data_IF_793048714821
#
_entry.id   IF_793048714821
#
_cell.length_a   1.000
_cell.length_b   1.000
_cell.length_c   1.000
_cell.angle_alpha   90.00
_cell.angle_beta   90.00
_cell.angle_gamma   90.00
#
_symmetry.space_group_name_H-M   'P 1'
#
loop_
_entity.id
_entity.type
_entity.pdbx_description
1 polymer ?
#
# COMPACT_ATOMS: atom_id res chain seq x y z
N UNK A 1 13.81 81.17 -53.37
CA UNK A 1 14.55 80.01 -52.58
C UNK A 1 14.11 79.34 -51.19
N UNK A 2 14.23 80.12 -50.25
CA UNK A 2 13.51 80.30 -48.46
C UNK A 2 12.23 78.68 -48.65
N UNK A 3 11.58 79.43 -49.53
CA UNK A 3 10.22 78.62 -50.04
C UNK A 3 10.67 76.64 -49.64
N UNK A 4 11.39 76.78 -51.15
CA UNK A 4 12.34 75.30 -51.08
C UNK A 4 12.74 74.52 -49.74
N UNK A 5 13.66 75.39 -49.27
CA UNK A 5 14.20 75.15 -47.73
C UNK A 5 12.93 74.62 -46.94
N UNK A 6 12.06 75.51 -46.50
CA UNK A 6 11.03 75.18 -45.36
C UNK A 6 10.40 74.44 -45.80
N UNK A 7 9.96 73.53 -47.26
CA UNK A 7 9.30 72.82 -47.22
C UNK A 7 9.99 71.57 -47.19
N UNK A 8 11.38 71.50 -47.84
CA UNK A 8 12.06 70.21 -47.72
C UNK A 8 12.66 69.72 -45.62
N UNK A 9 12.40 70.88 -45.11
CA UNK A 9 12.93 70.51 -43.73
C UNK A 9 11.55 69.71 -43.19
N UNK A 10 10.43 70.50 -43.95
CA UNK A 10 9.12 69.97 -42.96
C UNK A 10 8.53 68.37 -43.37
N UNK A 11 8.99 67.80 -44.43
CA UNK A 11 8.76 67.14 -45.14
C UNK A 11 9.91 65.85 -44.00
N UNK A 12 11.22 66.46 -44.13
CA UNK A 12 12.17 65.57 -43.49
C UNK A 12 11.91 65.34 -41.81
N UNK A 13 11.04 66.22 -41.43
CA UNK A 13 10.53 66.30 -40.09
C UNK A 13 9.28 65.48 -40.00
N UNK A 14 8.60 65.62 -40.70
CA UNK A 14 7.46 64.36 -40.82
C UNK A 14 7.66 62.76 -41.40
N UNK A 15 8.69 62.82 -42.11
CA UNK A 15 9.37 61.56 -42.31
C UNK A 15 10.18 60.84 -41.14
N UNK A 16 10.45 61.46 -40.48
CA UNK A 16 11.32 61.28 -39.19
C UNK A 16 9.93 61.07 -38.47
N UNK A 17 9.44 61.98 -37.68
CA UNK A 17 8.03 61.68 -37.13
C UNK A 17 7.30 60.36 -37.18
N UNK A 18 6.82 60.19 -38.54
CA UNK A 18 6.12 58.63 -39.34
C UNK A 18 6.82 57.76 -38.88
N UNK A 19 8.54 57.46 -38.75
CA UNK A 19 9.19 56.64 -38.79
C UNK A 19 8.97 56.24 -37.13
N UNK A 20 9.38 57.24 -36.32
CA UNK A 20 9.06 56.76 -34.95
C UNK A 20 7.70 56.38 -34.69
N UNK A 21 6.72 57.39 -35.17
CA UNK A 21 5.22 56.42 -34.93
C UNK A 21 5.07 55.03 -35.64
N UNK A 22 5.58 54.78 -36.52
CA UNK A 22 5.73 53.10 -36.97
C UNK A 22 6.22 52.18 -35.93
N UNK A 23 7.93 52.73 -36.25
CA UNK A 23 8.45 51.80 -34.77
C UNK A 23 7.85 51.71 -33.38
N UNK A 24 7.31 52.93 -32.72
CA UNK A 24 6.49 52.33 -31.32
C UNK A 24 4.76 52.11 -31.73
N UNK A 25 4.73 51.88 -33.23
CA UNK A 25 3.47 50.99 -33.07
C UNK A 25 3.82 49.25 -33.02
N UNK A 26 4.90 49.13 -34.08
CA UNK A 26 5.45 48.00 -34.17
C UNK A 26 5.73 47.36 -32.55
N UNK A 27 6.30 48.01 -32.08
CA UNK A 27 6.95 47.67 -30.84
C UNK A 27 5.48 47.57 -29.74
N UNK A 28 4.56 48.04 -29.77
CA UNK A 28 3.08 48.21 -29.47
C UNK A 28 2.79 46.64 -29.57
N UNK A 29 2.28 46.63 -30.91
CA UNK A 29 1.60 45.21 -31.75
C UNK A 29 2.40 44.26 -30.85
N UNK A 30 4.15 44.11 -31.19
CA UNK A 30 4.99 42.81 -30.82
C UNK A 30 4.67 42.58 -29.01
N UNK A 31 4.32 43.72 -28.19
CA UNK A 31 3.97 43.11 -26.94
C UNK A 31 2.57 42.91 -26.50
N UNK A 32 2.24 43.72 -27.42
CA UNK A 32 0.66 43.00 -27.58
C UNK A 32 0.10 41.63 -27.73
N UNK A 33 0.81 40.74 -28.92
CA UNK A 33 0.87 39.75 -29.27
C UNK A 33 2.00 38.80 -28.61
N UNK A 34 2.80 39.18 -27.69
CA UNK A 34 3.25 38.91 -26.25
C UNK A 34 2.35 38.38 -25.63
N UNK A 35 1.19 39.37 -25.16
CA UNK A 35 0.75 39.15 -23.91
C UNK A 35 -0.74 37.92 -24.39
N UNK A 36 -0.79 38.63 -25.40
CA UNK A 36 -2.28 37.81 -25.58
C UNK A 36 -1.77 36.07 -25.75
N UNK A 37 -0.06 35.89 -26.07
CA UNK A 37 0.09 34.25 -26.00
C UNK A 37 0.43 34.01 -24.58
N UNK A 38 1.06 35.01 -23.75
CA UNK A 38 1.19 34.75 -22.58
C UNK A 38 -0.38 34.34 -22.09
N UNK A 39 -1.23 35.01 -22.03
CA UNK A 39 -2.54 34.79 -21.54
C UNK A 39 -3.22 33.17 -21.81
N UNK A 40 -3.07 32.73 -23.47
CA UNK A 40 -3.31 31.55 -23.53
C UNK A 40 -2.69 30.87 -23.02
N UNK A 41 -1.23 30.52 -22.85
CA UNK A 41 -0.37 29.89 -22.14
C UNK A 41 -1.09 29.46 -20.78
N UNK A 42 -1.19 30.27 -19.92
CA UNK A 42 -2.02 30.91 -18.37
C UNK A 42 -2.85 30.11 -18.43
N UNK A 43 -3.79 30.77 -19.58
CA UNK A 43 -5.32 29.45 -18.91
C UNK A 43 -5.20 28.52 -19.35
N UNK A 44 -4.61 27.93 -21.00
CA UNK A 44 -4.64 26.50 -20.64
C UNK A 44 -3.73 25.44 -19.73
N UNK A 45 -2.69 26.35 -18.88
CA UNK A 45 -2.08 26.39 -17.96
C UNK A 45 -2.93 25.97 -16.52
N UNK A 46 -4.28 26.57 -16.55
CA UNK A 46 -5.14 27.11 -15.42
C UNK A 46 -6.32 26.09 -16.01
N UNK A 47 -6.13 25.36 -17.28
CA UNK A 47 -7.35 24.14 -17.38
C UNK A 47 -7.03 23.34 -17.38
N UNK A 48 -5.59 22.70 -17.67
CA UNK A 48 -4.80 21.42 -16.97
C UNK A 48 -5.36 21.21 -15.95
N UNK A 49 -4.70 22.74 -14.92
CA UNK A 49 -4.77 22.26 -13.56
C UNK A 49 -6.13 21.63 -12.73
N UNK A 50 -6.58 22.81 -13.74
CA UNK A 50 -8.34 22.65 -12.82
C UNK A 50 -8.70 20.80 -13.45
N UNK A 51 -8.47 20.24 -14.67
CA UNK A 51 -9.09 19.00 -15.05
C UNK A 51 -8.08 17.98 -14.08
N UNK A 52 -6.86 18.24 -13.59
CA UNK A 52 -5.94 17.10 -12.99
C UNK A 52 -6.91 17.18 -11.54
N UNK A 53 -6.95 18.38 -10.89
CA UNK A 53 -7.75 18.70 -9.52
C UNK A 53 -8.87 18.09 -9.86
N UNK A 54 -10.27 17.87 -10.62
CA UNK A 54 -11.35 17.34 -10.85
C UNK A 54 -10.79 15.54 -10.75
N UNK A 55 -9.99 15.40 -11.85
CA UNK A 55 -9.95 13.97 -11.46
C UNK A 55 -9.11 13.16 -10.53
N UNK A 56 -8.32 13.72 -9.85
CA UNK A 56 -8.07 13.65 -8.90
C UNK A 56 -9.16 13.34 -7.49
N UNK A 57 -10.09 14.71 -8.07
CA UNK A 57 -11.45 14.47 -6.69
C UNK A 57 -11.94 13.26 -6.79
N UNK A 58 -12.40 13.16 -8.45
CA UNK A 58 -12.97 11.99 -8.95
C UNK A 58 -12.65 10.24 -8.54
N UNK A 59 -11.41 10.57 -8.85
CA UNK A 59 -10.51 9.26 -8.59
C UNK A 59 -10.65 9.20 -6.98
N UNK A 60 -10.67 10.19 -6.14
CA UNK A 60 -10.88 10.10 -4.76
C UNK A 60 -11.98 9.56 -3.83
N UNK A 61 -13.53 9.91 -4.87
CA UNK A 61 -14.58 9.79 -4.48
C UNK A 61 -14.77 8.51 -4.87
N UNK A 62 -14.47 7.52 -5.71
CA UNK A 62 -14.67 6.38 -6.53
C UNK A 62 -14.18 5.43 -5.52
N UNK A 63 -13.07 5.71 -5.47
CA UNK A 63 -11.89 5.29 -3.83
C UNK A 63 -13.16 5.23 -2.30
N UNK A 64 -13.34 6.45 -1.74
CA UNK A 64 -13.89 6.52 -0.83
C UNK A 64 -15.42 5.14 -1.35
N UNK A 65 -16.14 5.50 -2.00
CA UNK A 65 -17.01 4.68 -2.66
C UNK A 65 -17.11 3.35 -2.55
N UNK A 66 -16.27 2.51 -3.17
CA UNK A 66 -15.40 1.39 -2.76
C UNK A 66 -15.37 0.98 -1.45
N UNK A 67 -14.59 2.34 -0.81
CA UNK A 67 -14.27 1.56 0.55
C UNK A 67 -15.20 1.32 1.25
N UNK A 68 -16.47 2.17 1.45
CA UNK A 68 -17.72 2.33 1.53
C UNK A 68 -18.29 1.43 1.69
N UNK A 69 -18.18 0.64 0.06
CA UNK A 69 -19.09 -0.58 -0.32
C UNK A 69 -18.38 -1.93 0.26
N UNK A 70 -16.92 -1.90 0.13
CA UNK A 70 -16.27 -2.63 0.86
C UNK A 70 -16.09 -3.54 2.52
N UNK A 71 -16.52 -2.09 3.30
CA UNK A 71 -17.09 -1.92 4.51
C UNK A 71 -18.20 -2.65 4.65
N UNK A 72 -19.26 -2.66 4.30
CA UNK A 72 -20.84 -2.85 3.92
C UNK A 72 -20.58 -4.52 3.85
N UNK A 73 -20.08 -4.89 2.46
CA UNK A 73 -19.99 -6.41 2.10
C UNK A 73 -18.86 -7.23 3.20
N UNK A 74 -17.77 -6.40 4.10
CA UNK A 74 -16.99 -7.35 5.32
C UNK A 74 -18.30 -7.24 6.51
N UNK A 75 -18.98 -6.60 6.73
CA UNK A 75 -19.82 -6.82 8.11
C UNK A 75 -20.23 -7.57 8.48
N UNK A 76 -19.81 -8.42 9.48
CA UNK A 76 -20.25 -9.41 10.15
C UNK A 76 -19.14 -10.77 9.65
N UNK A 77 -18.15 -10.13 9.22
CA UNK A 77 -17.55 -11.29 8.48
C UNK A 77 -16.25 -11.25 8.99
N UNK A 78 -15.23 -11.99 9.05
CA UNK A 78 -13.52 -11.83 9.78
C UNK A 78 -12.64 -11.30 8.90
N UNK A 79 -12.95 -10.95 7.86
CA UNK A 79 -12.19 -10.06 7.01
C UNK A 79 -11.96 -8.84 6.97
N UNK A 80 -10.89 -8.31 6.46
CA UNK A 80 -10.95 -6.75 6.45
C UNK A 80 -11.63 -6.26 5.55
N UNK A 81 -11.96 -5.32 5.52
CA UNK A 81 -12.14 -4.78 4.17
C UNK A 81 -11.12 -4.07 3.33
N UNK A 82 -10.26 -4.02 3.89
CA UNK A 82 -9.22 -3.47 3.26
C UNK A 82 -8.14 -5.10 2.07
N UNK A 83 -8.49 -6.10 2.28
CA UNK A 83 -8.56 -6.85 1.39
C UNK A 83 -9.09 -7.32 0.32
N UNK A 84 -10.31 -6.27 0.35
CA UNK A 84 -11.24 -6.87 -0.88
C UNK A 84 -10.71 -6.67 -2.20
N UNK A 85 -10.80 -6.97 -3.12
CA UNK A 85 -10.39 -6.03 -4.85
C UNK A 85 -12.14 -6.18 -5.21
N UNK A 86 -12.55 -5.52 -6.29
CA UNK A 86 -13.11 -5.27 -6.88
C UNK A 86 -13.80 -3.75 -6.76
N UNK A 87 -14.34 -3.37 -8.16
CA UNK A 87 -14.82 -1.87 -8.13
C UNK A 87 -16.49 -2.04 -8.04
N UNK A 88 -16.95 -2.95 -7.98
CA UNK A 88 -18.25 -3.54 -8.14
C UNK A 88 -18.89 -4.29 -6.88
N UNK A 89 -19.92 -4.74 -6.47
CA UNK A 89 -20.60 -5.34 -5.05
C UNK A 89 -20.84 -6.83 -5.28
N UNK A 90 -20.59 -7.27 -6.20
CA UNK A 90 -20.47 -8.28 -6.74
C UNK A 90 -18.93 -9.17 -7.06
N UNK A 91 -18.01 -8.16 -7.57
CA UNK A 91 -16.44 -8.40 -7.55
C UNK A 91 -16.41 -8.49 -6.39
N UNK A 92 -16.71 -7.81 -5.60
CA UNK A 92 -15.98 -7.76 -4.22
C UNK A 92 -17.32 -9.33 -3.24
N UNK A 93 -18.26 -9.15 -3.29
CA UNK A 93 -18.25 -10.00 -2.67
C UNK A 93 -18.08 -11.55 -3.43
N UNK A 94 -17.71 -12.07 -4.94
CA UNK A 94 -17.39 -13.05 -5.26
C UNK A 94 -15.57 -13.21 -4.08
N UNK A 95 -14.84 -12.14 -4.34
CA UNK A 95 -13.88 -12.15 -4.00
C UNK A 95 -13.59 -12.30 -2.56
N UNK A 96 -14.51 -11.74 -1.12
CA UNK A 96 -14.83 -12.50 -0.57
C UNK A 96 -15.34 -13.97 0.05
N UNK A 97 -15.99 -14.71 -0.82
CA UNK A 97 -16.25 -15.65 -0.81
C UNK A 97 -14.87 -16.47 -1.30
N UNK A 98 -14.20 -16.61 -1.96
CA UNK A 98 -13.06 -17.23 -2.37
C UNK A 98 -12.11 -16.71 -1.51
N UNK A 99 -11.40 -15.44 -0.45
CA UNK A 99 -10.95 -15.36 0.75
C UNK A 99 -11.37 -16.73 2.30
N UNK A 100 -12.95 -16.75 1.92
CA UNK A 100 -13.46 -17.45 3.29
C UNK A 100 -13.27 -18.72 2.69
N UNK A 101 -13.43 -18.82 1.39
CA UNK A 101 -12.82 -20.86 1.00
C UNK A 101 -11.27 -20.84 1.41
N UNK A 102 -10.52 -19.59 1.05
CA UNK A 102 -8.87 -20.15 1.09
C UNK A 102 -8.93 -19.84 2.87
N UNK A 103 -9.35 -19.61 3.93
CA UNK A 103 -8.67 -19.55 5.21
C UNK A 103 -8.91 -20.74 6.23
N UNK A 104 -9.83 -22.02 5.49
CA UNK A 104 -9.74 -23.40 6.25
C UNK A 104 -10.45 -22.94 7.67
N UNK A 105 -9.99 -24.37 8.13
CA UNK A 105 -11.09 -24.21 9.58
C UNK A 105 -10.30 -23.21 10.55
N UNK A 106 -10.94 -22.28 11.35
CA UNK A 106 -10.18 -21.13 12.05
C UNK A 106 -9.25 -22.61 12.99
N UNK A 107 -7.82 -22.30 13.19
CA UNK A 107 -6.84 -22.98 13.90
C UNK A 107 -7.62 -22.16 15.36
N UNK A 108 -8.52 -23.35 15.50
CA UNK A 108 -8.39 -23.23 17.45
C UNK A 108 -7.26 -23.56 18.33
N UNK A 109 -6.13 -22.79 18.78
CA UNK A 109 -5.14 -22.93 19.62
C UNK A 109 -6.30 -23.32 20.83
N UNK A 110 -6.12 -24.58 21.28
CA UNK A 110 -6.61 -25.05 22.38
C UNK A 110 -6.84 -24.29 23.83
N UNK A 111 -7.59 -24.16 24.55
CA UNK A 111 -7.63 -23.25 25.18
C UNK A 111 -7.06 -23.46 26.45
N UNK A 112 -5.65 -22.44 26.88
CA UNK A 112 -4.86 -22.34 27.50
C UNK A 112 -5.63 -22.80 29.04
N UNK A 113 -5.20 -23.85 29.35
CA UNK A 113 -5.41 -24.41 30.82
C UNK A 113 -5.44 -23.52 32.10
N UNK A 114 -6.29 -23.55 32.71
CA UNK A 114 -6.65 -22.69 34.03
C UNK A 114 -4.88 -22.87 35.24
N UNK A 115 -4.60 -21.19 35.07
CA UNK A 115 -3.31 -21.26 35.92
C UNK A 115 -3.33 -22.02 37.46
N UNK A 116 -4.46 -22.55 37.84
CA UNK A 116 -4.91 -23.39 38.43
C UNK A 116 -3.61 -24.48 38.87
N UNK A 117 -3.79 -25.23 37.38
CA UNK A 117 -3.01 -26.37 37.51
C UNK A 117 -1.66 -26.36 37.34
N UNK A 118 -0.77 -25.46 37.56
CA UNK A 118 0.57 -25.04 37.48
C UNK A 118 1.41 -25.05 38.86
N UNK A 119 0.84 -26.24 39.67
CA UNK A 119 1.11 -26.32 40.59
C UNK A 119 1.27 -27.86 41.13
N UNK A 120 2.40 -28.40 40.49
CA UNK A 120 2.23 -30.22 40.16
C UNK A 120 1.58 -30.37 39.09
N UNK A 121 2.42 -30.52 37.58
CA UNK A 121 2.45 -31.22 36.85
C UNK A 121 3.86 -30.88 35.87
N UNK A 122 4.56 -31.55 35.81
CA UNK A 122 6.37 -32.01 34.94
C UNK A 122 5.60 -31.81 33.59
N UNK A 123 6.48 -30.51 32.98
CA UNK A 123 6.03 -30.46 31.76
C UNK A 123 6.82 -31.16 30.59
N UNK A 124 5.98 -32.25 30.45
CA UNK A 124 6.86 -33.44 29.49
C UNK A 124 7.32 -32.60 27.93
N UNK A 125 8.64 -32.59 27.71
CA UNK A 125 9.11 -32.08 26.64
C UNK A 125 8.71 -33.56 25.58
N UNK A 126 8.28 -32.72 24.48
CA UNK A 126 7.26 -33.52 23.42
C UNK A 126 7.90 -34.78 22.61
N UNK A 127 9.14 -35.43 23.35
CA UNK A 127 10.34 -35.97 23.10
C UNK A 127 11.45 -36.83 24.27
N UNK A 128 11.37 -37.16 25.22
CA UNK A 128 12.11 -37.80 25.83
C UNK A 128 11.29 -39.41 25.83
N UNK A 129 12.00 -40.56 25.84
CA UNK A 129 11.68 -42.43 25.58
C UNK A 129 11.36 -42.25 27.06
N UNK A 130 10.54 -43.06 27.55
CA UNK A 130 9.90 -43.22 28.79
C UNK A 130 10.74 -44.39 29.45
N UNK A 131 11.21 -43.79 30.85
CA UNK A 131 12.40 -44.41 30.81
C UNK A 131 11.76 -45.54 32.09
N UNK A 132 12.45 -46.52 32.18
CA UNK A 132 12.14 -48.15 33.26
C UNK A 132 13.00 -47.90 33.84
N UNK A 133 12.03 -48.29 35.10
CA UNK A 133 12.29 -48.06 36.55
C UNK A 133 13.27 -49.62 36.95
N UNK A 134 13.56 -49.47 38.25
CA UNK A 134 14.46 -50.60 38.46
C UNK A 134 13.59 -51.50 38.88
N UNK A 135 12.15 -51.25 39.14
CA UNK A 135 10.99 -52.47 39.81
C UNK A 135 10.72 -53.07 38.36
N UNK A 136 10.91 -52.71 37.32
CA UNK A 136 10.14 -52.87 35.80
C UNK A 136 11.44 -53.95 35.47
N UNK A 137 12.79 -53.82 35.41
CA UNK A 137 13.98 -54.59 35.11
C UNK A 137 13.98 -55.76 35.33
N UNK A 138 13.26 -56.01 36.84
CA UNK A 138 13.50 -56.91 37.55
C UNK A 138 12.30 -58.61 37.15
N UNK A 139 11.21 -57.58 36.70
CA UNK A 139 10.46 -58.61 35.73
C UNK A 139 10.66 -58.85 34.69
N UNK A 140 11.89 -58.11 33.85
CA UNK A 140 12.09 -58.31 32.09
C UNK A 140 13.52 -59.58 32.07
N UNK A 141 13.27 -60.54 31.20
CA UNK A 141 14.20 -61.12 30.68
C UNK A 141 15.60 -60.46 30.51
N UNK A 142 16.90 -61.08 30.32
CA UNK A 142 18.01 -60.63 30.15
C UNK A 142 18.11 -60.08 28.65
N UNK A 143 17.10 -60.51 27.99
CA UNK A 143 17.24 -60.06 26.30
C UNK A 143 16.56 -58.48 26.38
N UNK A 144 15.18 -58.73 27.05
CA UNK A 144 14.46 -57.24 27.17
C UNK A 144 15.13 -55.84 27.97
N UNK A 145 15.97 -56.11 28.70
CA UNK A 145 17.08 -55.41 29.42
C UNK A 145 17.89 -54.60 27.99
N UNK A 146 18.60 -56.01 27.41
CA UNK A 146 19.60 -55.13 26.42
C UNK A 146 18.42 -54.44 25.51
N UNK A 147 17.15 -54.48 24.87
CA UNK A 147 16.80 -54.05 23.93
C UNK A 147 16.17 -53.16 24.77
N UNK A 148 15.75 -52.54 25.77
CA UNK A 148 15.59 -51.48 26.09
C UNK A 148 16.84 -50.49 26.64
N UNK A 149 18.17 -51.09 27.16
CA UNK A 149 19.47 -50.16 26.92
C UNK A 149 18.83 -49.99 25.26
N UNK A 150 19.15 -50.06 24.42
CA UNK A 150 19.72 -49.58 22.92
C UNK A 150 18.74 -48.64 22.65
N UNK A 151 17.33 -48.76 23.19
CA UNK A 151 16.42 -48.15 23.19
C UNK A 151 16.64 -46.66 24.12
N UNK A 152 17.71 -46.09 24.81
CA UNK A 152 17.88 -45.72 25.61
C UNK A 152 16.56 -45.52 26.96
N UNK A 153 16.18 -46.25 27.18
CA UNK A 153 15.11 -46.72 28.32
C UNK A 153 15.76 -46.64 29.59
N UNK A 154 17.12 -46.93 29.95
CA UNK A 154 17.41 -47.44 30.91
C UNK A 154 18.59 -46.20 31.04
N UNK A 155 18.56 -45.17 31.07
CA UNK A 155 19.55 -43.69 30.62
C UNK A 155 19.67 -43.07 32.13
N UNK A 156 17.99 -42.77 32.48
CA UNK A 156 18.38 -42.40 34.12
C UNK A 156 18.81 -43.31 34.80
N UNK A 157 18.44 -44.73 34.76
CA UNK A 157 18.83 -45.65 35.51
C UNK A 157 20.61 -45.70 35.59
N UNK A 158 21.47 -45.97 34.36
CA UNK A 158 22.52 -45.45 33.95
C UNK A 158 22.98 -44.26 34.74
N UNK A 159 22.21 -43.16 34.75
CA UNK A 159 22.74 -41.94 35.00
C UNK A 159 23.26 -41.33 33.92
N UNK A 160 22.74 -41.50 32.55
CA UNK A 160 23.09 -40.91 31.37
C UNK A 160 21.72 -39.99 31.19
N UNK A 161 22.57 -38.69 31.78
CA UNK A 161 21.74 -37.57 31.45
C UNK A 161 21.99 -36.76 29.58
N UNK A 162 20.77 -36.80 28.91
CA UNK A 162 21.44 -35.81 28.04
C UNK A 162 20.75 -34.36 27.99
#
# INVERSE_FOLDING_TARGET
MEDLIAERDKWKSLSRENEKGRKANADKARKYDELLAQKERDEQTWQERAEKAEAALAANTKQRERDNLAKKIVEGTDVPADLLVGDTEEEMRAHLDRLQSFRGPKQTVPPAAPASVVANADAAPANKVQQLTQADLKNMSPAQIRDADAKGQLDELKGIRK
#
